data_IF_144557143930
#
_entry.id   IF_144557143930
#
_cell.length_a   1.000
_cell.length_b   1.000
_cell.length_c   1.000
_cell.angle_alpha   90.00
_cell.angle_beta   90.00
_cell.angle_gamma   90.00
#
_symmetry.space_group_name_H-M   'P 1'
#
loop_
_entity.id
_entity.type
_entity.pdbx_description
1 polymer ?
#
# COMPACT_ATOMS: atom_id res chain seq x y z
N UNK A 1 7.77 -16.92 -45.21
CA UNK A 1 7.68 -16.19 -44.37
C UNK A 1 6.35 -15.19 -44.07
N UNK A 2 5.67 -15.16 -43.37
CA UNK A 2 4.51 -14.08 -42.92
C UNK A 2 5.14 -13.04 -41.27
N UNK A 3 4.83 -11.57 -42.00
CA UNK A 3 5.32 -10.52 -40.94
C UNK A 3 4.61 -10.54 -40.15
N UNK A 4 5.09 -10.90 -38.68
CA UNK A 4 4.40 -11.03 -37.28
C UNK A 4 4.36 -9.34 -36.91
N UNK A 5 2.79 -8.59 -37.38
CA UNK A 5 2.60 -7.85 -37.22
C UNK A 5 2.64 -7.15 -35.21
N UNK A 6 3.26 -6.62 -34.49
CA UNK A 6 4.45 -6.43 -33.46
C UNK A 6 2.88 -5.25 -33.46
N UNK A 7 2.19 -6.04 -32.49
CA UNK A 7 1.02 -5.54 -31.59
C UNK A 7 2.18 -4.47 -30.02
N UNK A 8 1.89 -3.15 -30.86
CA UNK A 8 2.12 -2.43 -29.29
C UNK A 8 1.43 -2.61 -28.43
N UNK A 9 1.38 -2.48 -27.40
CA UNK A 9 0.35 -2.86 -26.32
C UNK A 9 -0.51 -1.18 -26.37
N UNK A 10 -1.74 -1.46 -26.41
CA UNK A 10 -2.13 -0.13 -26.45
C UNK A 10 -1.15 1.12 -25.07
N UNK A 11 -1.12 2.13 -25.43
CA UNK A 11 -1.22 3.22 -24.45
C UNK A 11 -1.94 3.23 -23.38
N UNK A 12 -1.63 2.99 -22.32
CA UNK A 12 -2.57 2.74 -21.07
C UNK A 12 -2.56 4.43 -20.84
N UNK A 13 -3.71 5.18 -20.99
CA UNK A 13 -4.13 6.70 -20.51
C UNK A 13 -2.91 6.59 -19.12
N UNK A 14 -1.91 7.64 -19.09
CA UNK A 14 -1.55 7.22 -18.10
C UNK A 14 -2.74 8.33 -17.18
N UNK A 15 -2.74 7.48 -16.15
CA UNK A 15 -3.66 8.35 -15.21
C UNK A 15 -2.86 9.56 -14.13
N UNK A 16 -3.78 10.88 -15.28
CA UNK A 16 -3.40 12.27 -14.36
C UNK A 16 -3.11 12.08 -12.66
N UNK A 17 -4.38 11.47 -12.13
CA UNK A 17 -4.89 11.65 -10.72
C UNK A 17 -4.19 9.87 -9.87
N UNK A 18 -4.18 10.12 -8.66
CA UNK A 18 -4.08 9.24 -7.35
C UNK A 18 -5.32 9.83 -6.73
N UNK A 19 -6.38 8.94 -6.33
CA UNK A 19 -7.07 9.00 -5.71
C UNK A 19 -7.54 7.85 -4.68
N UNK A 20 -7.57 8.84 -2.86
CA UNK A 20 -7.62 8.04 -1.81
C UNK A 20 -9.13 7.99 -1.55
N UNK A 21 -9.45 6.76 -1.56
CA UNK A 21 -10.55 6.22 -0.80
C UNK A 21 -10.71 5.78 0.40
N UNK A 22 -11.41 5.81 1.21
CA UNK A 22 -12.31 5.35 2.39
C UNK A 22 -13.33 4.25 2.06
N UNK A 23 -12.68 3.02 2.56
CA UNK A 23 -13.80 2.04 2.47
C UNK A 23 -14.91 1.74 3.37
N UNK A 24 -16.21 1.76 2.22
CA UNK A 24 -17.43 1.56 3.49
C UNK A 24 -17.77 0.23 4.47
N UNK A 25 -17.18 -0.54 3.84
CA UNK A 25 -17.34 -1.89 4.57
C UNK A 25 -16.31 -2.18 5.98
N UNK A 26 -15.08 -1.80 5.64
CA UNK A 26 -14.30 -2.49 6.77
C UNK A 26 -13.18 -0.83 6.69
N UNK A 27 -13.57 0.51 6.97
CA UNK A 27 -13.04 1.63 7.40
C UNK A 27 -11.86 1.88 6.70
N UNK A 28 -10.98 0.96 6.04
CA UNK A 28 -10.10 1.33 5.79
C UNK A 28 -9.49 2.03 4.36
N UNK A 29 -8.85 3.07 4.43
CA UNK A 29 -8.18 4.63 3.44
C UNK A 29 -7.04 3.59 2.27
N UNK A 30 -7.14 3.62 1.37
CA UNK A 30 -6.32 3.12 0.38
C UNK A 30 -6.29 3.88 -1.00
N UNK A 31 -5.42 3.95 -1.51
CA UNK A 31 -5.11 5.03 -2.88
C UNK A 31 -4.78 4.07 -3.76
N UNK A 32 -5.70 4.39 -5.10
CA UNK A 32 -5.66 3.90 -6.48
C UNK A 32 -5.10 5.17 -7.97
N UNK A 33 -5.21 4.50 -8.46
CA UNK A 33 -4.95 5.08 -10.09
C UNK A 33 -6.32 5.94 -10.79
N UNK A 34 -6.74 7.15 -11.21
CA UNK A 34 -8.23 6.94 -11.29
C UNK A 34 -8.73 6.18 -12.69
N UNK A 35 -7.59 5.51 -13.59
CA UNK A 35 -8.26 5.01 -14.47
C UNK A 35 -8.29 3.17 -13.78
N UNK A 36 -8.30 2.99 -12.61
CA UNK A 36 -8.83 1.74 -12.07
C UNK A 36 -10.09 1.34 -12.38
N UNK A 37 -10.39 0.91 -13.51
CA UNK A 37 -12.36 0.35 -13.56
C UNK A 37 -12.41 -0.87 -12.68
N UNK A 38 -12.01 -1.39 -12.23
CA UNK A 38 -12.63 -2.31 -11.00
C UNK A 38 -12.07 -2.10 -9.56
N UNK A 39 -12.55 -0.80 -8.89
CA UNK A 39 -12.54 -0.28 -7.57
C UNK A 39 -12.42 -1.28 -6.50
N UNK A 40 -11.16 -2.41 -5.46
CA UNK A 40 -11.61 -2.85 -4.29
C UNK A 40 -10.75 -2.30 -3.59
N UNK A 41 -11.29 -2.67 -2.06
CA UNK A 41 -10.27 -1.89 -1.20
C UNK A 41 -9.10 -2.89 -1.00
N UNK A 42 -8.13 -2.69 -0.64
CA UNK A 42 -6.69 -3.07 -0.71
C UNK A 42 -6.46 -4.38 0.17
N UNK A 43 -7.74 -3.78 1.37
CA UNK A 43 -7.72 -4.78 2.80
C UNK A 43 -8.53 -6.01 2.78
N UNK A 44 -9.62 -5.37 2.36
CA UNK A 44 -10.81 -6.46 2.63
C UNK A 44 -11.68 -6.97 1.40
N UNK A 45 -10.80 -6.69 0.10
CA UNK A 45 -11.36 -7.03 -1.42
C UNK A 45 -12.41 -7.07 -2.23
N UNK A 46 -13.29 -6.07 -0.62
CA UNK A 46 -14.54 -5.77 -1.38
C UNK A 46 -14.96 -4.77 -2.20
N UNK A 47 -15.64 -5.16 -3.15
CA UNK A 47 -16.37 -4.14 -4.32
C UNK A 47 -17.44 -3.64 -3.30
N UNK A 48 -17.57 -2.69 -2.75
CA UNK A 48 -18.12 -1.43 -2.30
C UNK A 48 -18.48 -0.81 -2.18
N UNK A 49 -19.49 0.35 -1.46
CA UNK A 49 -19.37 1.92 -1.91
C UNK A 49 -18.11 2.51 -1.29
N UNK A 50 -17.22 3.05 -1.84
CA UNK A 50 -15.80 3.56 -1.59
C UNK A 50 -16.25 5.33 -1.30
N UNK A 51 -15.81 6.15 -0.64
CA UNK A 51 -16.01 6.92 -0.53
C UNK A 51 -14.70 8.07 -1.34
N UNK A 52 -14.67 9.18 -2.35
CA UNK A 52 -13.60 9.17 -2.45
C UNK A 52 -12.73 10.54 -1.29
N UNK A 53 -11.93 10.57 -0.39
CA UNK A 53 -11.70 11.03 0.44
C UNK A 53 -10.60 12.81 -0.12
N UNK A 54 -9.63 12.12 -1.32
CA UNK A 54 -8.53 12.81 -1.61
C UNK A 54 -8.08 12.60 -2.93
N UNK A 55 -7.97 13.65 -3.71
CA UNK A 55 -7.59 13.86 -5.13
C UNK A 55 -6.42 14.14 -5.68
N UNK A 56 -5.17 13.67 -6.19
CA UNK A 56 -3.88 14.10 -5.51
C UNK A 56 -3.26 14.17 -7.75
N UNK A 57 -2.53 15.00 -8.30
CA UNK A 57 -2.20 14.89 -9.15
C UNK A 57 -0.83 13.44 -8.98
N UNK A 58 -1.14 12.45 -10.15
CA UNK A 58 -0.44 11.37 -10.14
C UNK A 58 1.50 11.55 -10.38
N UNK A 59 2.16 12.51 -9.29
CA UNK A 59 3.42 12.52 -9.45
C UNK A 59 3.98 11.48 -9.01
N UNK A 60 5.79 10.88 -9.21
CA UNK A 60 6.46 10.35 -8.42
C UNK A 60 6.23 10.73 -7.18
N UNK A 61 6.24 12.21 -6.38
CA UNK A 61 6.39 12.62 -5.38
C UNK A 61 5.33 12.21 -5.05
N UNK A 62 3.76 12.44 -4.81
CA UNK A 62 2.89 11.94 -4.76
C UNK A 62 2.89 10.31 -4.26
N UNK A 63 3.40 9.40 -5.05
CA UNK A 63 2.98 7.99 -5.02
C UNK A 63 4.46 7.49 -3.86
N UNK A 64 4.78 8.64 -3.90
CA UNK A 64 6.22 8.14 -2.45
C UNK A 64 5.89 8.47 -1.39
N UNK A 65 4.77 9.82 -1.45
CA UNK A 65 4.00 10.11 -0.34
C UNK A 65 3.35 9.41 0.57
N UNK A 66 2.19 8.70 -0.41
CA UNK A 66 1.54 7.78 -0.39
C UNK A 66 1.91 6.06 0.33
N UNK A 67 3.17 5.86 -0.78
CA UNK A 67 3.61 4.33 -0.07
C UNK A 67 4.13 4.67 1.69
N UNK A 68 5.00 6.13 1.93
CA UNK A 68 5.66 6.16 3.23
C UNK A 68 4.23 6.61 3.91
N UNK A 69 3.32 6.61 3.73
CA UNK A 69 2.25 7.12 4.54
C UNK A 69 1.33 5.56 4.90
N UNK A 70 1.46 4.62 3.97
CA UNK A 70 1.26 3.20 3.90
C UNK A 70 1.87 2.48 5.03
N UNK A 71 3.23 2.71 5.03
CA UNK A 71 4.62 2.02 5.93
C UNK A 71 4.47 2.76 6.76
N UNK A 72 4.41 3.77 7.72
CA UNK A 72 3.97 4.03 8.68
C UNK A 72 3.26 3.73 9.54
N UNK A 73 1.53 3.72 8.61
CA UNK A 73 0.43 3.21 9.42
C UNK A 73 0.64 1.51 9.43
N UNK A 74 1.55 0.82 8.50
CA UNK A 74 1.79 -0.70 8.71
C UNK A 74 2.67 -0.98 9.87
N UNK A 75 3.69 -0.11 10.22
CA UNK A 75 4.72 -0.08 11.35
C UNK A 75 4.07 -0.05 12.26
N UNK A 76 2.77 0.88 12.77
CA UNK A 76 2.83 1.61 13.85
C UNK A 76 1.47 0.35 14.41
N UNK A 77 0.90 0.03 13.06
CA UNK A 77 0.05 -1.21 13.65
C UNK A 77 1.05 -2.28 14.41
N UNK A 78 1.89 -2.71 13.54
CA UNK A 78 2.69 -3.88 14.23
C UNK A 78 3.36 -3.31 15.69
N UNK A 79 4.10 -2.52 15.96
CA UNK A 79 4.20 -1.92 16.78
C UNK A 79 3.52 -2.16 18.05
N UNK A 80 1.62 -1.80 17.48
CA UNK A 80 0.78 -1.77 18.45
C UNK A 80 0.50 -3.31 18.90
N UNK A 81 0.63 -4.14 17.94
CA UNK A 81 0.43 -5.44 18.44
C UNK A 81 1.81 -6.09 19.34
N UNK A 82 2.74 -5.75 18.94
CA UNK A 82 3.73 -6.39 19.39
C UNK A 82 3.66 -5.67 21.19
N UNK A 83 3.23 -4.55 21.34
CA UNK A 83 3.01 -4.12 22.65
C UNK A 83 1.92 -4.28 23.39
N UNK A 84 0.91 -4.68 22.78
CA UNK A 84 -0.30 -5.70 23.16
C UNK A 84 0.38 -6.81 23.74
N UNK A 85 1.06 -8.09 23.12
CA UNK A 85 1.45 -8.95 23.23
C UNK A 85 2.22 -9.29 24.62
N UNK A 86 3.80 -8.12 24.81
CA UNK A 86 4.11 -7.72 25.64
C UNK A 86 3.50 -7.63 27.10
N UNK A 87 2.05 -7.21 27.23
CA UNK A 87 1.52 -6.47 28.23
C UNK A 87 0.60 -7.62 28.91
N UNK A 88 -0.09 -8.49 27.76
CA UNK A 88 -0.96 -9.80 28.06
C UNK A 88 -0.30 -10.67 28.51
N UNK A 89 0.87 -10.97 28.14
CA UNK A 89 1.61 -12.07 29.32
C UNK A 89 1.49 -13.45 28.75
N UNK A 90 0.95 -13.55 27.61
CA UNK A 90 0.51 -14.94 27.11
C UNK A 90 2.22 -15.57 26.18
N UNK A 91 2.48 -16.46 26.84
CA UNK A 91 3.92 -17.06 26.36
C UNK A 91 3.69 -17.68 25.11
N UNK A 92 3.58 -17.02 23.73
CA UNK A 92 3.59 -17.02 22.41
C UNK A 92 5.34 -17.37 21.70
N UNK A 93 6.08 -17.92 22.63
CA UNK A 93 7.52 -17.88 21.98
C UNK A 93 7.62 -18.04 20.40
N UNK A 94 7.29 -18.63 19.54
CA UNK A 94 7.07 -19.15 18.05
C UNK A 94 6.02 -17.53 17.12
N UNK A 95 5.51 -16.88 18.02
CA UNK A 95 4.82 -15.67 17.65
C UNK A 95 5.32 -14.38 17.94
N UNK A 96 6.25 -14.64 18.71
CA UNK A 96 7.05 -13.43 19.04
C UNK A 96 8.46 -13.12 18.08
N UNK A 97 9.16 -13.97 17.51
CA UNK A 97 9.73 -14.02 16.87
C UNK A 97 9.41 -14.09 14.93
N UNK A 98 8.18 -14.63 15.33
CA UNK A 98 7.30 -13.91 13.66
C UNK A 98 6.97 -12.40 13.57
N UNK A 99 6.73 -12.10 14.71
CA UNK A 99 6.61 -10.85 14.51
C UNK A 99 7.78 -9.43 15.02
N UNK A 100 8.86 -10.06 15.32
CA UNK A 100 9.83 -9.29 14.96
C UNK A 100 10.84 -9.99 13.71
N UNK A 101 10.35 -10.52 13.03
CA UNK A 101 10.88 -10.70 11.62
C UNK A 101 9.92 -9.75 10.91
N UNK A 102 8.75 -9.83 11.11
CA UNK A 102 7.73 -8.80 10.06
C UNK A 102 8.09 -7.52 10.38
N UNK A 103 8.74 -7.02 11.48
CA UNK A 103 8.99 -5.53 12.21
C UNK A 103 9.57 -5.34 11.45
N UNK A 104 10.94 -6.10 11.72
CA UNK A 104 12.49 -6.04 10.77
C UNK A 104 12.42 -5.51 9.44
N UNK A 105 11.01 -6.71 8.65
CA UNK A 105 11.25 -6.59 6.87
C UNK A 105 10.27 -5.26 7.05
N UNK A 106 9.41 -4.52 8.06
CA UNK A 106 9.38 -3.58 7.43
C UNK A 106 9.72 -2.10 7.38
N UNK A 107 10.86 -2.36 8.46
CA UNK A 107 11.62 -1.75 8.46
C UNK A 107 12.67 -1.61 7.42
N UNK A 108 13.06 -2.60 7.16
CA UNK A 108 13.92 -2.57 5.46
C UNK A 108 13.32 -2.11 4.55
N UNK A 109 12.00 -2.05 4.14
CA UNK A 109 11.53 -2.04 3.18
C UNK A 109 10.81 -0.33 3.58
N UNK A 110 10.73 0.12 4.99
CA UNK A 110 10.98 1.92 4.74
C UNK A 110 12.33 2.39 4.43
N UNK A 111 13.45 1.79 4.26
CA UNK A 111 15.04 1.99 4.20
C UNK A 111 14.46 2.16 2.85
N UNK A 112 14.36 1.45 2.47
CA UNK A 112 14.77 0.81 0.73
C UNK A 112 13.82 1.66 0.13
N UNK A 113 12.57 1.87 0.65
CA UNK A 113 11.59 3.00 0.11
C UNK A 113 12.15 4.41 0.13
N UNK A 114 13.03 4.77 1.55
CA UNK A 114 13.52 6.23 1.17
C UNK A 114 15.38 6.69 0.68
N UNK A 115 15.30 5.10 0.13
CA UNK A 115 16.58 4.91 -0.58
C UNK A 115 16.02 5.53 -2.41
N UNK A 116 15.10 5.35 -2.33
CA UNK A 116 14.77 5.44 -3.88
C UNK A 116 14.14 6.78 -3.91
N UNK A 117 13.65 7.86 -2.75
CA UNK A 117 13.58 8.74 -2.95
C UNK A 117 15.02 9.62 -2.96
N UNK A 118 15.82 9.45 -2.31
CA UNK A 118 17.46 9.92 -2.50
C UNK A 118 18.12 10.02 -4.23
N UNK A 119 17.46 9.31 -4.75
CA UNK A 119 18.22 8.63 -6.03
C UNK A 119 17.71 9.36 -7.03
N UNK A 120 16.40 9.85 -6.95
CA UNK A 120 15.61 10.39 -7.79
C UNK A 120 16.03 11.90 -8.06
#
# INVERSE_FOLDING_TARGET
>A
MPRTTSKKPPHKKKSGFIVTYLCGRCGFTFARPDTEKKLKCSMCDAKGPHTEIEREVLTRESLFKHLNKSLENMMSNLEGAYNIVDKEGEDFPAEEEQLLQILAKGQKLKEDVGKIEKTS
#
